data_IF_959290586153
#
_entry.id   IF_959290586153
#
_cell.length_a   1.000
_cell.length_b   1.000
_cell.length_c   1.000
_cell.angle_alpha   90.00
_cell.angle_beta   90.00
_cell.angle_gamma   90.00
#
_symmetry.space_group_name_H-M   'P 1'
#
loop_
_entity.id
_entity.type
_entity.pdbx_description
1 polymer ?
#
# COMPACT_ATOMS: atom_id res chain seq x y z
N UNK A 1 -10.47 21.30 4.31
CA UNK A 1 -9.92 20.46 4.92
C UNK A 1 -8.29 21.10 4.40
N UNK A 2 -7.16 20.72 5.16
CA UNK A 2 -5.84 20.77 4.28
C UNK A 2 -5.62 19.26 4.20
N UNK A 3 -5.46 19.22 3.06
CA UNK A 3 -4.76 17.04 2.95
C UNK A 3 -3.87 16.64 3.46
N UNK A 4 -3.85 15.76 3.91
CA UNK A 4 -2.34 15.31 4.57
C UNK A 4 -1.59 14.81 3.24
N UNK A 5 -0.51 15.32 2.72
CA UNK A 5 -0.40 14.68 1.79
C UNK A 5 0.82 13.65 1.54
N UNK A 6 1.24 13.84 2.60
CA UNK A 6 1.97 12.50 3.25
C UNK A 6 1.58 10.94 3.31
N UNK A 7 0.50 11.73 4.13
CA UNK A 7 -0.20 10.12 4.67
C UNK A 7 -1.03 9.47 3.13
N UNK A 8 -1.32 10.65 2.20
CA UNK A 8 -1.90 10.35 0.97
C UNK A 8 -0.80 9.34 -0.07
N UNK A 9 0.18 10.23 -0.15
CA UNK A 9 1.89 9.27 -0.55
C UNK A 9 1.93 7.88 -0.42
N UNK A 10 2.03 7.86 1.68
CA UNK A 10 2.16 7.01 1.70
C UNK A 10 1.06 5.70 1.64
N UNK A 11 -0.24 5.85 1.85
CA UNK A 11 -1.25 5.14 1.27
C UNK A 11 -1.42 4.51 -0.06
N UNK A 12 -1.06 5.67 -1.16
CA UNK A 12 -0.37 5.21 -2.43
C UNK A 12 0.72 4.41 -3.23
N UNK A 13 1.77 4.26 -2.11
CA UNK A 13 2.98 3.73 -2.24
C UNK A 13 3.26 2.46 -1.62
N UNK A 14 1.63 2.08 -0.87
CA UNK A 14 2.22 0.62 -0.02
C UNK A 14 2.17 -0.56 -1.07
N UNK A 15 1.79 -0.29 -2.28
CA UNK A 15 2.05 -0.87 -3.53
C UNK A 15 2.83 -0.25 -4.34
N UNK A 16 4.11 -0.89 -4.43
CA UNK A 16 4.81 -0.25 -5.36
C UNK A 16 4.61 -0.46 -6.85
N UNK A 17 4.88 0.58 -8.18
CA UNK A 17 4.11 -0.19 -9.47
C UNK A 17 4.78 -0.65 -10.26
N UNK A 18 5.46 -1.49 -9.17
CA UNK A 18 6.45 -2.80 -10.33
C UNK A 18 6.06 -4.13 -9.31
N UNK A 19 4.76 -3.76 -8.40
CA UNK A 19 4.37 -5.15 -7.66
C UNK A 19 4.41 -6.44 -8.69
N UNK A 20 3.60 -5.97 -9.78
CA UNK A 20 3.27 -7.16 -10.33
C UNK A 20 4.80 -7.80 -11.22
N UNK A 21 6.01 -7.55 -11.17
CA UNK A 21 7.27 -7.43 -11.68
C UNK A 21 7.93 -8.53 -10.41
N UNK A 22 7.55 -8.04 -9.02
CA UNK A 22 8.26 -9.45 -7.67
C UNK A 22 6.89 -8.92 -6.81
N UNK A 23 5.94 -9.73 -6.79
CA UNK A 23 4.96 -9.99 -5.67
C UNK A 23 5.71 -10.29 -4.37
N UNK A 24 6.65 -10.98 -3.92
CA UNK A 24 7.57 -11.56 -2.88
C UNK A 24 8.63 -10.38 -2.86
N UNK A 25 8.52 -9.77 -2.05
CA UNK A 25 9.33 -8.64 -1.48
C UNK A 25 9.04 -6.94 -2.32
N UNK A 26 7.82 -6.80 -2.35
CA UNK A 26 7.34 -5.63 -2.87
C UNK A 26 7.42 -4.68 -1.32
N UNK A 27 7.60 -5.44 -0.35
CA UNK A 27 7.34 -3.85 0.64
C UNK A 27 8.25 -3.21 0.89
N UNK A 28 9.83 -4.17 1.09
CA UNK A 28 11.08 -2.73 0.96
C UNK A 28 10.98 -2.07 -0.43
N UNK A 29 10.76 -2.44 -1.85
CA UNK A 29 10.34 -1.32 -2.68
C UNK A 29 9.58 -0.22 -2.23
N UNK A 30 8.14 -0.67 -2.37
CA UNK A 30 7.34 0.29 -1.58
C UNK A 30 7.91 1.10 -0.42
N UNK A 31 8.59 0.93 0.48
CA UNK A 31 9.59 1.86 1.35
C UNK A 31 10.26 2.39 0.95
N UNK A 32 11.27 2.26 -0.10
CA UNK A 32 12.33 2.59 -0.65
C UNK A 32 11.56 3.99 -1.69
N UNK A 33 10.57 3.49 -1.92
CA UNK A 33 9.43 4.46 -3.00
C UNK A 33 9.04 5.74 -2.26
N UNK A 34 8.39 5.43 -1.11
CA UNK A 34 8.20 5.81 -0.07
C UNK A 34 9.23 7.14 0.41
N UNK A 35 9.87 6.78 0.97
CA UNK A 35 10.97 7.51 1.74
C UNK A 35 11.94 8.56 0.02
N UNK A 36 11.63 8.06 -0.72
CA UNK A 36 11.90 9.29 -2.32
C UNK A 36 10.92 10.74 -2.00
N UNK A 37 9.42 9.75 -1.83
CA UNK A 37 8.14 10.46 -1.98
C UNK A 37 7.79 11.82 -0.45
N UNK A 38 7.80 11.17 0.34
CA UNK A 38 7.81 11.97 1.93
C UNK A 38 9.12 12.50 2.72
N UNK A 39 10.32 12.08 2.31
CA UNK A 39 11.50 12.10 2.64
C UNK A 39 11.65 11.27 4.24
N UNK A 40 12.80 11.01 4.56
CA UNK A 40 13.22 10.41 5.68
C UNK A 40 12.48 9.82 6.80
N UNK A 41 12.63 8.37 7.13
CA UNK A 41 12.36 7.32 8.01
C UNK A 41 11.09 6.79 8.08
N UNK A 42 11.05 6.35 6.51
CA UNK A 42 9.90 5.55 6.50
C UNK A 42 10.25 3.98 6.73
N UNK A 43 9.50 3.71 7.94
CA UNK A 43 9.53 2.15 8.37
C UNK A 43 8.56 1.39 7.66
N UNK A 44 8.56 0.06 7.89
CA UNK A 44 7.52 -1.13 7.13
C UNK A 44 5.95 -0.51 8.03
N UNK A 45 6.25 -0.28 9.78
CA UNK A 45 4.94 -0.08 10.13
C UNK A 45 4.36 0.94 9.70
N UNK A 46 5.26 2.00 9.82
CA UNK A 46 4.60 3.25 9.12
C UNK A 46 3.46 3.02 7.56
N UNK A 47 3.92 2.43 6.89
CA UNK A 47 3.35 2.53 5.49
C UNK A 47 2.16 1.03 5.98
N UNK A 48 2.28 0.42 6.78
CA UNK A 48 0.66 -0.48 7.18
C UNK A 48 -0.24 0.09 7.49
N UNK A 49 -0.11 0.92 9.19
CA UNK A 49 -0.99 2.07 9.69
C UNK A 49 -1.62 2.80 8.38
N UNK A 50 -0.74 3.39 7.61
CA UNK A 50 -1.55 4.28 6.80
C UNK A 50 -2.39 3.73 5.47
N UNK A 51 -2.69 2.54 5.42
CA UNK A 51 -3.83 1.63 4.23
C UNK A 51 -4.13 0.60 5.42
N UNK A 52 -3.84 0.31 6.96
CA UNK A 52 -4.75 -0.56 7.29
C UNK A 52 -6.28 -0.83 7.53
N UNK A 53 -6.58 0.49 7.57
CA UNK A 53 -8.23 0.75 7.94
C UNK A 53 -8.88 0.65 6.00
N UNK A 54 -7.99 1.38 4.87
CA UNK A 54 -8.56 1.63 3.76
C UNK A 54 -8.18 0.19 2.84
N UNK A 55 -6.79 -0.40 2.62
CA UNK A 55 -6.97 -1.83 2.33
C UNK A 55 -7.83 -2.54 1.89
N UNK A 56 -8.80 -3.13 3.16
CA UNK A 56 -9.65 -3.97 3.26
C UNK A 56 -11.08 -3.80 2.55
N UNK A 57 -11.41 -2.11 2.70
CA UNK A 57 -12.70 -2.00 2.15
C UNK A 57 -12.43 -1.63 0.71
N UNK A 58 -10.86 -1.32 -0.08
CA UNK A 58 -10.89 -1.01 -1.42
C UNK A 58 -10.70 -2.73 -1.86
N UNK A 59 -10.34 -3.78 -1.37
CA UNK A 59 -10.73 -5.01 -1.80
C UNK A 59 -12.09 -5.37 -1.72
N UNK A 60 -12.96 -5.25 -0.73
CA UNK A 60 -14.14 -5.29 -0.86
C UNK A 60 -14.83 -4.76 -2.01
N UNK A 61 -14.57 -3.26 -2.40
CA UNK A 61 -15.18 -2.64 -3.84
C UNK A 61 -14.36 -3.49 -5.53
N UNK A 62 -13.20 -3.45 -5.24
CA UNK A 62 -12.76 -4.36 -6.30
C UNK A 62 -13.34 -5.51 -6.52
N UNK A 63 -13.73 -6.25 -5.72
CA UNK A 63 -14.31 -7.87 -5.72
C UNK A 63 -15.52 -8.05 -6.47
N UNK A 64 -15.18 -8.28 -7.66
CA UNK A 64 -16.08 -9.44 -8.83
C UNK A 64 -15.75 -10.88 -7.42
N UNK A 65 -17.04 -11.45 -7.79
CA UNK A 65 -16.91 -12.64 -6.37
C UNK A 65 -15.86 -13.30 -6.48
N UNK A 66 -15.15 -13.14 -5.27
CA UNK A 66 -13.58 -13.65 -4.75
C UNK A 66 -14.08 -15.44 -4.97
N UNK A 67 -13.19 -16.08 -5.86
CA UNK A 67 -12.70 -17.25 -6.07
C UNK A 67 -12.97 -17.82 -4.80
N UNK A 68 -13.92 -18.71 -4.27
CA UNK A 68 -13.93 -19.80 -3.17
C UNK A 68 -12.48 -20.33 -3.63
N UNK A 69 -12.03 -21.05 -2.08
CA UNK A 69 -10.72 -21.76 -2.50
C UNK A 69 -11.89 -23.43 -3.16
N UNK A 70 -11.32 -24.32 -3.74
CA UNK A 70 -12.64 -24.94 -4.07
C UNK A 70 -13.06 -25.88 -3.18
N UNK A 71 -14.55 -26.16 -3.37
CA UNK A 71 -15.30 -27.38 -2.25
C UNK A 71 -13.86 -28.68 -1.94
#
# INVERSE_FOLDING_TARGET
>A
MSANWDALLLAYLHDPPDKALSIRGHVPRARDNAKIAVGGHVSKSVLEEAVSEADPLASIIERLPMPTAGD
#
